data_IF_860655780369
#
_entry.id   IF_860655780369
#
_cell.length_a   1.000
_cell.length_b   1.000
_cell.length_c   1.000
_cell.angle_alpha   90.00
_cell.angle_beta   90.00
_cell.angle_gamma   90.00
#
_symmetry.space_group_name_H-M   'P 1'
#
loop_
_entity.id
_entity.type
_entity.pdbx_description
1 polymer ?
#
# COMPACT_ATOMS: atom_id res chain seq x y z
N UNK A 1 -11.03 19.72 4.03
CA UNK A 1 -10.74 21.37 4.37
C UNK A 1 -9.52 21.28 3.41
N UNK A 2 -8.41 20.50 2.86
CA UNK A 2 -7.21 21.24 2.51
C UNK A 2 -7.57 21.60 0.70
N UNK A 3 -8.97 20.83 0.42
CA UNK A 3 -9.46 20.48 -1.35
C UNK A 3 -9.67 22.52 -1.31
N UNK A 4 -10.78 23.46 -0.12
CA UNK A 4 -10.83 24.94 -0.55
C UNK A 4 -9.07 25.58 -0.99
N UNK A 5 -8.18 25.31 -0.30
CA UNK A 5 -7.02 25.57 -0.97
C UNK A 5 -6.02 25.41 -2.26
N UNK A 6 -6.86 24.68 -3.43
CA UNK A 6 -6.55 24.32 -4.92
C UNK A 6 -7.74 24.58 -5.98
N UNK A 7 -7.35 25.72 -6.49
CA UNK A 7 -8.19 25.57 -8.06
C UNK A 7 -8.26 24.57 -8.57
N UNK A 8 -9.76 24.74 -9.34
CA UNK A 8 -11.02 23.81 -9.93
C UNK A 8 -11.14 22.64 -8.85
N UNK A 9 -11.45 21.48 -9.63
CA UNK A 9 -12.48 20.50 -8.90
C UNK A 9 -11.65 18.60 -8.49
N UNK A 10 -11.19 19.17 -6.81
CA UNK A 10 -10.41 17.81 -6.70
C UNK A 10 -11.67 16.77 -6.36
N UNK A 11 -11.75 15.61 -7.00
CA UNK A 11 -11.98 14.19 -6.13
C UNK A 11 -11.12 13.32 -5.26
N UNK A 12 -11.72 13.47 -4.19
CA UNK A 12 -11.28 12.24 -3.14
C UNK A 12 -11.66 11.09 -3.44
N UNK A 13 -10.43 10.37 -3.66
CA UNK A 13 -10.68 8.85 -3.59
C UNK A 13 -10.17 8.02 -2.76
N UNK A 14 -11.03 6.65 -2.04
CA UNK A 14 -10.53 6.19 -1.15
C UNK A 14 -9.77 4.83 -1.75
N UNK A 15 -8.60 4.42 -1.92
CA UNK A 15 -7.54 3.25 -2.50
C UNK A 15 -8.47 1.89 -1.83
N UNK A 16 -8.18 1.10 -2.92
CA UNK A 16 -8.00 -0.21 -2.73
C UNK A 16 -6.91 -0.97 -2.27
N UNK A 17 -5.78 -0.53 -2.26
CA UNK A 17 -4.76 -0.68 -2.10
C UNK A 17 -4.43 -0.46 -0.41
N UNK A 18 -3.51 -1.27 0.42
CA UNK A 18 -3.18 -1.58 1.60
C UNK A 18 -2.45 0.06 1.88
N UNK A 19 -2.88 1.09 2.14
CA UNK A 19 -2.19 2.13 2.39
C UNK A 19 -1.13 2.67 1.12
N UNK A 20 -0.07 2.88 1.35
CA UNK A 20 0.62 3.51 0.29
C UNK A 20 1.99 2.07 -0.34
N UNK A 21 1.09 1.46 -0.61
CA UNK A 21 1.96 -0.24 -0.85
C UNK A 21 1.17 -0.67 -1.80
N UNK A 22 1.55 -1.25 -3.06
CA UNK A 22 1.24 -1.55 -4.49
C UNK A 22 0.13 -2.73 -4.19
N UNK A 23 -0.07 -2.88 -3.48
CA UNK A 23 -0.72 -4.58 -3.25
C UNK A 23 -1.98 -4.07 -2.73
N UNK A 24 -3.17 -4.84 -3.03
CA UNK A 24 -4.89 -4.69 -2.58
C UNK A 24 -5.09 -5.41 -1.26
N UNK A 25 -5.48 -4.46 -0.53
CA UNK A 25 -5.99 -5.03 0.85
C UNK A 25 -5.84 -6.42 0.98
N UNK A 26 -6.82 -7.49 0.20
CA UNK A 26 -6.55 -8.95 0.03
C UNK A 26 -5.93 -9.63 0.40
N UNK A 27 -4.56 -9.32 -0.80
CA UNK A 27 -3.48 -8.99 -1.44
C UNK A 27 -2.62 -9.07 -0.43
N UNK A 28 -2.35 -7.78 0.10
CA UNK A 28 -1.50 -7.59 1.41
C UNK A 28 -1.77 -8.53 2.49
N UNK A 29 -2.73 -8.83 3.08
CA UNK A 29 -3.16 -9.85 4.30
C UNK A 29 -2.65 -11.32 3.70
N UNK A 30 -2.85 -11.83 2.62
CA UNK A 30 -2.22 -12.82 2.27
C UNK A 30 -1.00 -13.06 2.61
N UNK A 31 0.05 -12.45 1.62
CA UNK A 31 1.08 -11.60 1.48
C UNK A 31 1.96 -11.56 3.35
N UNK A 32 1.35 -11.09 3.99
CA UNK A 32 1.59 -11.30 5.33
C UNK A 32 1.45 -12.34 6.09
N UNK A 33 0.31 -12.95 6.27
CA UNK A 33 0.18 -14.31 6.35
C UNK A 33 1.16 -15.37 6.43
N UNK A 34 1.39 -15.76 4.73
CA UNK A 34 2.64 -16.28 4.09
C UNK A 34 4.12 -16.01 4.68
N UNK A 35 4.10 -14.49 5.24
CA UNK A 35 5.34 -14.23 5.71
C UNK A 35 6.14 -14.03 4.64
N UNK A 36 5.49 -13.75 3.60
CA UNK A 36 6.76 -12.88 2.34
C UNK A 36 6.57 -11.40 2.43
N UNK A 37 6.35 -11.09 3.34
CA UNK A 37 6.29 -9.39 3.89
C UNK A 37 7.16 -8.96 4.39
N UNK A 38 8.21 -8.39 4.67
CA UNK A 38 9.59 -7.88 5.34
C UNK A 38 9.35 -6.54 5.75
N UNK A 39 9.02 -5.92 7.03
CA UNK A 39 9.08 -4.88 7.19
C UNK A 39 10.78 -3.72 7.11
N UNK A 40 10.05 -3.04 6.28
CA UNK A 40 10.96 -2.13 5.58
C UNK A 40 11.05 -0.02 6.55
N UNK A 41 10.93 -0.19 7.95
CA UNK A 41 10.39 1.02 8.85
C UNK A 41 8.86 1.20 8.38
N UNK A 42 8.60 2.79 7.43
CA UNK A 42 7.08 2.75 7.11
C UNK A 42 6.66 1.83 6.02
N UNK A 43 7.22 1.62 5.36
CA UNK A 43 7.11 0.61 3.91
C UNK A 43 7.58 -0.64 3.96
N UNK A 44 7.07 -1.69 3.28
CA UNK A 44 7.04 -3.01 2.92
C UNK A 44 7.91 -3.91 1.74
N UNK A 45 8.87 -4.49 2.49
CA UNK A 45 9.76 -5.33 0.89
C UNK A 45 9.07 -6.86 0.73
N UNK A 46 8.87 -7.05 -0.26
CA UNK A 46 8.84 -8.77 -0.59
C UNK A 46 10.04 -9.30 -0.48
N UNK A 47 10.19 -10.20 -0.05
CA UNK A 47 11.04 -11.43 0.38
C UNK A 47 10.72 -12.52 -0.76
N UNK A 48 11.52 -12.45 -1.72
CA UNK A 48 11.14 -13.36 -3.29
C UNK A 48 11.47 -14.99 -2.41
N UNK A 49 10.92 -16.34 -3.14
CA UNK A 49 11.03 -17.67 -2.28
C UNK A 49 12.06 -17.78 -2.93
N UNK A 50 12.83 -17.55 -4.03
CA UNK A 50 14.70 -18.14 -5.03
C UNK A 50 14.96 -16.86 -4.14
N UNK A 51 16.24 -17.36 -3.77
CA UNK A 51 17.63 -16.90 -3.07
C UNK A 51 18.22 -15.72 -4.40
N UNK A 52 18.76 -15.11 -3.61
CA UNK A 52 19.70 -13.84 -4.51
C UNK A 52 20.13 -14.54 -6.52
#
# INVERSE_FOLDING_TARGET
RAKFKFPGRQKIYVSKKWGFTKYEREEFEKLREDGRLTNDGCNVKYRPEHGP
#
